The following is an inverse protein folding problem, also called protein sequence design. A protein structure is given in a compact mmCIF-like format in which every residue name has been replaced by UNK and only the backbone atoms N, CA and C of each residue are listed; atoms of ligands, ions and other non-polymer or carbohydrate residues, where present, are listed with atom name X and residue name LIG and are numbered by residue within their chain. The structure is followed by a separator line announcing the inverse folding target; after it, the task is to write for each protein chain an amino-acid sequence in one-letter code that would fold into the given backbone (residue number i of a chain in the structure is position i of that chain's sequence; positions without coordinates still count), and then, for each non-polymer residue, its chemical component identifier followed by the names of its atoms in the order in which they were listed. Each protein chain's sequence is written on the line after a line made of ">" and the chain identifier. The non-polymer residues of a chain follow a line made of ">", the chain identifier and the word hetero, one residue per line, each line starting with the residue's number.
data_IF_928163859569
#
_entry.id   IF_928163859569
#
_cell.length_a   1.000
_cell.length_b   1.000
_cell.length_c   1.000
_cell.angle_alpha   90.00
_cell.angle_beta   90.00
_cell.angle_gamma   90.00
#
_symmetry.space_group_name_H-M   'P 1'
#
loop_
_entity.id
_entity.type
_entity.pdbx_description
1 polymer ?
#
# COMPACT_ATOMS: atom_id res chain seq x y z
N UNK A 1 -37.00 12.78 -48.19
CA UNK A 1 -36.34 13.54 -49.57
C UNK A 1 -35.12 14.27 -48.23
N UNK A 2 -34.17 13.19 -48.41
CA UNK A 2 -33.13 13.24 -49.51
C UNK A 2 -32.28 14.22 -49.82
N UNK A 3 -31.03 13.90 -49.22
CA UNK A 3 -29.32 13.57 -49.99
C UNK A 3 -28.12 13.41 -48.84
N UNK A 4 -27.71 12.17 -48.98
CA UNK A 4 -26.49 12.07 -49.74
C UNK A 4 -25.49 12.77 -49.65
N UNK A 5 -24.85 11.94 -48.54
CA UNK A 5 -23.31 12.35 -48.97
C UNK A 5 -22.62 10.90 -48.82
N UNK A 6 -22.03 10.46 -50.23
CA UNK A 6 -21.05 9.50 -50.42
C UNK A 6 -20.21 9.93 -51.09
N UNK A 7 -18.95 10.20 -49.77
CA UNK A 7 -17.20 9.68 -50.39
C UNK A 7 -16.55 8.70 -49.72
N UNK A 8 -16.10 7.27 -50.37
CA UNK A 8 -15.33 7.00 -51.78
C UNK A 8 -14.43 6.84 -51.12
N UNK A 9 -13.49 5.88 -50.03
CA UNK A 9 -12.00 5.21 -49.78
C UNK A 9 -12.01 4.18 -50.23
N UNK A 10 -11.25 3.94 -51.45
CA UNK A 10 -10.74 3.26 -52.67
C UNK A 10 -9.84 1.70 -52.01
N UNK A 11 -9.97 0.30 -51.92
CA UNK A 11 -9.34 -0.24 -52.38
C UNK A 11 -8.48 -0.19 -53.27
N UNK A 12 -6.88 -1.04 -52.51
CA UNK A 12 -5.81 -1.33 -52.87
C UNK A 12 -5.63 -2.28 -52.46
N UNK A 13 -5.81 -3.07 -53.85
CA UNK A 13 -5.12 -4.68 -53.33
C UNK A 13 -3.75 -4.55 -54.20
N UNK A 14 -3.01 -4.95 -53.44
CA UNK A 14 -1.45 -5.82 -53.98
C UNK A 14 -0.74 -6.69 -53.20
N UNK A 15 -1.06 -8.26 -53.39
CA UNK A 15 0.00 -8.90 -52.82
C UNK A 15 1.04 -8.94 -54.07
N UNK A 16 2.00 -9.86 -54.10
CA UNK A 16 2.57 -10.43 -53.33
C UNK A 16 3.45 -11.17 -52.75
N UNK A 17 3.96 -12.22 -51.90
CA UNK A 17 4.77 -12.82 -51.54
C UNK A 17 6.73 -12.69 -50.98
N UNK A 18 6.74 -13.55 -50.32
CA UNK A 18 8.06 -13.77 -49.46
C UNK A 18 8.38 -13.38 -48.55
N UNK A 19 7.98 -14.35 -47.24
CA UNK A 19 9.34 -14.92 -46.39
C UNK A 19 8.86 -15.35 -45.06
N UNK A 20 8.90 -17.18 -45.36
CA UNK A 20 8.53 -17.29 -44.15
C UNK A 20 9.86 -17.81 -43.32
N UNK A 21 10.21 -16.44 -42.62
CA UNK A 21 11.41 -16.85 -41.26
C UNK A 21 11.05 -17.39 -40.41
N UNK A 22 11.10 -18.09 -40.08
CA UNK A 22 10.66 -19.07 -38.40
C UNK A 22 11.58 -18.36 -37.47
N UNK A 23 11.36 -17.46 -36.55
CA UNK A 23 12.12 -17.10 -35.36
C UNK A 23 11.38 -17.65 -34.27
N UNK A 24 11.78 -18.98 -34.30
CA UNK A 24 11.92 -18.98 -32.88
C UNK A 24 13.03 -18.44 -31.90
N UNK A 25 12.30 -17.70 -31.46
CA UNK A 25 12.35 -16.70 -30.30
C UNK A 25 12.80 -17.95 -29.07
N UNK A 26 13.76 -18.63 -28.38
CA UNK A 26 13.99 -19.06 -27.33
C UNK A 26 13.61 -17.75 -26.77
N UNK A 27 12.48 -18.07 -25.67
CA UNK A 27 11.93 -17.15 -24.26
C UNK A 27 12.42 -18.06 -23.42
N UNK A 28 13.92 -17.35 -23.36
CA UNK A 28 15.08 -17.84 -21.99
C UNK A 28 13.50 -17.47 -20.69
N UNK A 29 12.95 -18.03 -20.31
CA UNK A 29 12.33 -18.23 -19.35
C UNK A 29 13.60 -17.59 -18.04
N UNK A 30 13.96 -17.01 -17.94
CA UNK A 30 14.64 -16.65 -16.56
C UNK A 30 13.64 -17.02 -15.44
N UNK A 31 13.09 -18.14 -14.89
CA UNK A 31 12.92 -18.11 -14.44
C UNK A 31 13.47 -17.38 -12.56
N UNK A 32 13.01 -16.14 -12.83
CA UNK A 32 13.14 -14.90 -11.37
C UNK A 32 13.09 -15.94 -10.53
N UNK A 33 14.05 -16.76 -10.07
CA UNK A 33 13.44 -17.07 -8.47
C UNK A 33 13.14 -16.09 -7.49
N UNK A 34 12.10 -16.58 -7.16
CA UNK A 34 11.99 -15.62 -6.34
C UNK A 34 11.87 -15.91 -5.00
N UNK A 35 12.72 -14.98 -3.99
CA UNK A 35 12.72 -15.18 -2.84
C UNK A 35 11.11 -16.37 -2.25
N UNK A 36 11.35 -17.11 -1.67
CA UNK A 36 10.15 -17.40 -0.55
C UNK A 36 9.59 -16.32 -0.32
N UNK A 37 8.39 -16.87 -0.15
CA UNK A 37 7.41 -15.76 0.61
C UNK A 37 7.76 -16.00 2.43
N UNK A 38 8.66 -14.59 3.02
CA UNK A 38 8.83 -15.34 4.48
C UNK A 38 7.16 -14.71 5.01
N UNK A 39 6.76 -16.73 5.98
CA UNK A 39 5.89 -16.22 6.84
C UNK A 39 6.36 -14.96 8.10
N UNK A 40 4.92 -14.34 8.44
CA UNK A 40 4.99 -13.55 9.08
C UNK A 40 5.59 -13.98 10.87
N UNK A 41 6.63 -13.94 10.88
CA UNK A 41 7.33 -14.80 12.11
C UNK A 41 6.63 -15.12 13.56
N UNK A 42 6.27 -16.11 14.48
CA UNK A 42 5.31 -15.76 15.43
C UNK A 42 6.07 -14.32 16.19
N UNK A 43 4.81 -14.17 16.76
CA UNK A 43 4.99 -13.32 17.62
C UNK A 43 5.51 -12.52 18.63
N UNK A 44 6.22 -14.19 19.02
CA UNK A 44 6.77 -14.10 19.88
C UNK A 44 8.19 -15.10 19.72
N UNK A 45 8.89 -15.23 18.61
CA UNK A 45 9.79 -16.12 18.09
C UNK A 45 11.03 -15.06 18.95
N UNK A 46 12.12 -16.03 20.33
CA UNK A 46 13.05 -15.31 20.86
C UNK A 46 14.09 -15.07 19.94
N UNK A 47 13.99 -14.91 18.53
CA UNK A 47 14.51 -14.33 17.56
C UNK A 47 14.31 -13.25 17.46
N UNK A 48 12.90 -12.56 17.03
CA UNK A 48 12.23 -11.43 16.86
C UNK A 48 12.90 -10.79 18.08
N UNK A 49 12.65 -11.45 19.31
CA UNK A 49 12.71 -10.45 20.40
C UNK A 49 14.66 -9.90 20.61
N UNK A 50 15.49 -10.84 20.13
CA UNK A 50 17.00 -10.57 20.24
C UNK A 50 17.05 -9.86 19.27
N UNK A 51 16.30 -10.21 18.23
CA UNK A 51 16.62 -8.89 16.82
C UNK A 51 16.41 -7.86 17.41
N UNK A 52 15.39 -7.04 17.80
CA UNK A 52 14.73 -5.76 18.64
C UNK A 52 15.79 -5.43 19.78
N UNK A 53 16.25 -6.62 21.00
CA UNK A 53 17.51 -5.76 21.57
C UNK A 53 18.58 -5.32 21.10
N UNK A 54 19.20 -6.37 20.08
CA UNK A 54 19.93 -5.70 19.48
C UNK A 54 20.31 -4.28 19.01
N UNK A 55 18.92 -4.44 18.31
CA UNK A 55 18.48 -2.79 17.67
C UNK A 55 18.53 -1.82 18.75
N UNK A 56 17.86 -2.08 19.91
CA UNK A 56 18.23 -1.06 20.86
C UNK A 56 19.51 -0.85 21.49
N UNK A 57 20.23 -1.96 21.47
CA UNK A 57 21.67 -1.64 22.06
C UNK A 57 22.47 -0.86 20.99
N UNK A 58 22.66 -1.36 19.54
CA UNK A 58 23.25 -0.82 18.61
C UNK A 58 22.83 0.63 18.78
N UNK A 59 22.15 1.34 19.39
CA UNK A 59 20.91 3.05 19.87
C UNK A 59 21.44 3.33 20.97
N UNK A 60 21.62 2.60 21.37
CA UNK A 60 22.23 2.75 23.32
C UNK A 60 20.85 3.16 23.94
N UNK A 61 19.82 2.55 24.02
CA UNK A 61 18.41 2.85 24.63
C UNK A 61 18.67 1.26 25.38
N UNK A 62 18.64 2.19 26.63
CA UNK A 62 18.29 1.04 27.89
C UNK A 62 17.00 0.25 28.04
N UNK A 63 16.97 -1.07 28.03
CA UNK A 63 15.88 -1.79 27.85
C UNK A 63 16.21 -3.13 28.26
N UNK A 64 15.30 -4.05 28.80
CA UNK A 64 15.12 -5.41 29.34
C UNK A 64 14.95 -6.42 28.21
N UNK A 65 14.88 -7.62 28.08
CA UNK A 65 15.41 -8.88 27.20
C UNK A 65 14.05 -9.34 27.43
N UNK A 66 13.04 -8.35 27.32
CA UNK A 66 11.65 -9.08 27.05
C UNK A 66 10.70 -7.97 26.24
N UNK A 67 9.60 -7.80 25.42
CA UNK A 67 8.52 -7.60 24.57
C UNK A 67 8.28 -6.27 25.17
N UNK A 68 7.95 -5.97 26.61
CA UNK A 68 6.96 -5.05 26.89
C UNK A 68 8.16 -3.69 27.09
N UNK A 69 9.05 -4.20 27.81
CA UNK A 69 10.27 -3.56 27.90
C UNK A 69 11.10 -2.58 26.76
N UNK A 70 11.02 -3.64 25.44
CA UNK A 70 11.67 -3.15 24.60
C UNK A 70 10.52 -2.35 23.62
N UNK A 71 8.94 -2.31 23.83
CA UNK A 71 8.04 -1.60 23.33
C UNK A 71 8.51 -0.21 24.09
N UNK A 72 8.39 -0.62 25.44
CA UNK A 72 8.12 0.90 26.00
C UNK A 72 9.48 1.66 25.41
N UNK A 73 10.74 1.06 25.79
CA UNK A 73 11.39 1.57 25.26
C UNK A 73 11.84 2.45 23.72
N UNK A 74 11.19 1.70 23.18
CA UNK A 74 11.11 2.10 21.11
C UNK A 74 9.82 3.07 21.59
N UNK A 75 9.61 3.56 22.44
CA UNK A 75 8.63 4.98 21.89
C UNK A 75 8.83 6.16 22.08
N UNK A 76 10.12 6.22 22.20
CA UNK A 76 11.02 7.42 22.68
C UNK A 76 11.24 7.96 20.45
N UNK A 77 10.83 6.99 20.03
CA UNK A 77 11.48 7.07 18.33
C UNK A 77 10.19 7.88 18.09
N UNK A 78 8.58 7.73 18.41
CA UNK A 78 7.45 7.96 18.04
C UNK A 78 7.34 9.42 17.41
N UNK A 79 7.11 9.99 16.45
CA UNK A 79 6.42 11.48 15.98
C UNK A 79 5.70 11.90 17.31
N UNK A 80 5.63 13.02 16.88
CA UNK A 80 4.76 14.05 18.42
C UNK A 80 3.26 14.04 17.45
N UNK A 81 2.25 13.81 18.26
CA UNK A 81 0.56 14.28 17.96
C UNK A 81 1.14 15.72 17.29
N UNK A 82 0.47 15.39 15.63
CA UNK A 82 0.11 16.42 14.53
C UNK A 82 1.82 16.62 14.28
N UNK A 83 2.64 16.20 14.32
CA UNK A 83 4.29 16.27 13.22
C UNK A 83 4.12 15.39 12.07
N UNK A 84 4.49 15.92 11.10
CA UNK A 84 4.52 15.43 10.05
C UNK A 84 5.56 14.15 9.66
N UNK A 85 5.73 13.58 8.95
CA UNK A 85 6.97 12.13 8.58
C UNK A 85 8.25 13.04 7.97
N UNK A 86 7.66 14.14 7.37
CA UNK A 86 8.83 15.04 6.29
C UNK A 86 9.65 16.01 8.01
N UNK A 87 8.80 16.16 8.62
CA UNK A 87 9.33 16.91 10.04
C UNK A 87 10.01 16.53 10.76
N UNK A 88 10.61 15.53 10.68
CA UNK A 88 11.23 14.53 11.71
C UNK A 88 12.45 14.51 11.15
N UNK A 89 13.37 15.31 12.35
CA UNK A 89 15.02 15.37 12.11
C UNK A 89 15.30 13.60 11.65
N UNK A 90 16.43 13.48 11.19
CA UNK A 90 16.93 12.30 11.53
C UNK A 90 17.82 11.50 12.61
N UNK A 91 18.39 10.86 12.76
CA UNK A 91 19.16 10.09 13.80
C UNK A 91 20.56 10.19 13.20
N UNK A 92 21.48 11.31 14.19
CA UNK A 92 22.81 11.14 13.77
C UNK A 92 23.64 9.28 13.99
N UNK A 93 23.71 8.86 13.45
CA UNK A 93 24.67 7.70 13.33
C UNK A 93 26.08 8.01 12.08
N UNK A 94 26.68 7.06 13.13
CA UNK A 94 28.33 6.97 12.00
C UNK A 94 27.53 6.08 10.44
N UNK A 95 28.46 5.48 9.72
CA UNK A 95 28.50 4.92 8.78
C UNK A 95 28.00 2.96 9.33
N UNK A 96 28.80 2.73 10.20
CA UNK A 96 29.07 1.60 10.96
C UNK A 96 27.60 1.06 11.54
N UNK A 97 26.90 2.06 12.37
CA UNK A 97 26.24 1.86 13.04
C UNK A 97 25.08 2.08 12.60
N UNK A 98 24.68 2.99 11.74
CA UNK A 98 23.98 2.98 10.34
C UNK A 98 23.63 1.62 9.93
N UNK A 99 24.80 0.92 9.20
CA UNK A 99 24.54 -0.14 8.50
C UNK A 99 23.96 -1.61 9.37
N UNK A 100 24.74 -1.40 10.97
CA UNK A 100 24.18 -2.36 11.85
C UNK A 100 22.54 -1.95 12.06
N UNK A 101 22.35 -0.80 12.48
CA UNK A 101 20.65 -0.64 12.15
C UNK A 101 19.86 -1.09 11.29
N UNK A 102 20.41 -0.70 9.95
CA UNK A 102 19.43 -1.21 8.80
C UNK A 102 19.45 -2.51 8.70
N UNK A 103 20.51 -3.40 9.07
CA UNK A 103 20.89 -4.63 8.88
C UNK A 103 19.62 -5.60 10.02
N UNK A 104 19.40 -5.11 11.32
CA UNK A 104 18.64 -5.09 12.09
C UNK A 104 17.03 -4.86 12.19
N UNK A 105 16.79 -3.81 10.96
CA UNK A 105 15.64 -3.16 10.81
C UNK A 105 15.16 -4.55 9.30
N UNK A 106 15.83 -4.52 8.51
CA UNK A 106 15.59 -5.35 7.47
C UNK A 106 15.33 -6.88 8.14
N UNK A 107 16.11 -7.43 9.24
CA UNK A 107 15.94 -8.69 9.49
C UNK A 107 14.82 -8.80 10.43
N UNK A 108 13.81 -7.55 10.99
CA UNK A 108 12.73 -7.19 11.13
C UNK A 108 11.39 -6.97 10.07
N UNK A 109 12.08 -7.37 9.16
CA UNK A 109 11.24 -6.73 7.72
C UNK A 109 10.73 -5.38 7.52
N UNK A 110 11.18 -4.29 8.07
CA UNK A 110 10.95 -3.06 7.70
C UNK A 110 11.54 -2.25 6.64
N UNK A 111 12.28 -3.17 5.68
CA UNK A 111 13.08 -2.51 4.71
C UNK A 111 12.83 -3.14 3.58
N UNK A 112 12.68 -5.00 3.48
CA UNK A 112 12.56 -5.18 2.17
C UNK A 112 10.86 -5.31 1.89
N UNK A 113 10.93 -6.15 0.68
CA UNK A 113 9.27 -6.21 0.05
C UNK A 113 8.81 -6.95 0.64
N UNK A 114 7.67 -7.14 1.22
CA UNK A 114 7.03 -8.07 1.70
C UNK A 114 6.05 -8.77 0.80
N UNK A 115 6.00 -10.59 0.40
CA UNK A 115 5.31 -10.78 -0.71
C UNK A 115 4.04 -11.63 0.05
N UNK A 116 3.08 -11.43 -0.35
CA UNK A 116 1.95 -12.36 0.16
C UNK A 116 2.28 -13.97 0.03
N UNK A 117 2.28 -15.35 1.02
CA UNK A 117 2.39 -16.63 1.10
C UNK A 117 0.96 -17.49 0.37
N UNK A 118 0.14 -16.48 0.12
CA UNK A 118 -1.71 -16.89 -0.75
C UNK A 118 -1.35 -16.40 -1.94
N UNK A 119 -2.27 -17.52 -2.77
CA UNK A 119 -1.78 -16.93 -4.66
C UNK A 119 -3.22 -16.73 -4.93
N UNK A 120 -4.45 -16.55 -3.60
CA UNK A 120 -5.32 -16.13 -3.82
C UNK A 120 -6.18 -15.18 -2.71
N UNK A 121 -6.69 -14.31 -2.95
CA UNK A 121 -7.89 -13.59 -1.75
C UNK A 121 -9.41 -13.36 -2.67
N UNK A 122 -9.72 -13.10 -1.50
CA UNK A 122 -11.09 -12.51 -1.60
C UNK A 122 -11.10 -10.96 -1.84
N UNK A 123 -10.37 -10.23 -0.80
CA UNK A 123 -10.26 -8.87 -0.91
C UNK A 123 -8.70 -8.50 -1.12
N UNK A 124 -8.35 -7.10 -1.83
CA UNK A 124 -7.65 -6.76 -1.73
C UNK A 124 -7.39 -5.09 -1.17
N UNK A 125 -7.14 -4.97 0.17
CA UNK A 125 -7.37 -3.95 0.83
C UNK A 125 -6.23 -2.67 0.27
N UNK A 126 -6.85 -1.61 -0.59
CA UNK A 126 -5.31 -0.99 -0.57
C UNK A 126 -6.21 0.49 0.25
N UNK A 127 -5.19 0.72 1.46
CA UNK A 127 -4.95 1.73 2.13
C UNK A 127 -5.05 3.02 1.85
N UNK A 128 -5.66 4.03 2.08
CA UNK A 128 -5.42 5.51 1.88
C UNK A 128 -4.08 6.27 2.05
N UNK A 129 -3.62 7.05 1.50
CA UNK A 129 -2.36 7.46 1.46
C UNK A 129 -2.70 8.44 0.91
N UNK A 130 -1.12 9.48 0.43
CA UNK A 130 -1.44 10.64 -0.45
C UNK A 130 -1.12 10.16 -2.19
N UNK A 131 -1.44 10.40 -3.50
CA UNK A 131 -2.08 10.00 -4.60
C UNK A 131 -0.83 9.18 -5.30
N UNK A 132 0.21 9.71 -5.16
CA UNK A 132 1.77 8.76 -5.44
C UNK A 132 1.88 7.64 -4.44
N UNK A 133 1.42 7.02 -3.53
CA UNK A 133 1.50 6.49 -2.62
C UNK A 133 0.73 5.71 -2.88
N UNK A 134 -0.72 5.48 -2.92
CA UNK A 134 -1.98 4.97 -3.92
C UNK A 134 -1.59 4.54 -4.45
N UNK A 135 -1.14 5.01 -5.65
CA UNK A 135 -0.48 4.51 -6.82
C UNK A 135 0.62 3.11 -6.95
N UNK A 136 1.39 3.61 -6.43
CA UNK A 136 2.66 2.89 -5.71
C UNK A 136 2.35 1.46 -5.44
N UNK A 137 1.05 1.73 -4.63
CA UNK A 137 0.24 0.47 -3.98
C UNK A 137 -0.35 -0.50 -4.98
N UNK A 138 -0.83 0.38 -6.01
CA UNK A 138 -1.39 -0.29 -7.02
C UNK A 138 -0.83 -0.79 -7.85
N UNK A 139 0.19 -0.35 -8.01
CA UNK A 139 0.84 -1.07 -8.89
C UNK A 139 1.92 -2.27 -8.28
N UNK A 140 1.88 -2.00 -6.87
CA UNK A 140 2.19 -3.30 -6.26
C UNK A 140 1.22 -4.64 -6.40
N UNK A 141 -0.08 -4.46 -6.57
CA UNK A 141 -1.27 -5.24 -6.98
C UNK A 141 -0.70 -5.70 -8.65
N UNK A 142 -1.08 -4.81 -9.28
CA UNK A 142 -0.51 -4.76 -10.53
C UNK A 142 0.56 -6.42 -10.81
N UNK A 143 1.88 -5.62 -10.05
CA UNK A 143 2.78 -6.90 -10.22
C UNK A 143 2.73 -8.18 -9.25
N UNK A 144 1.75 -8.15 -8.26
CA UNK A 144 1.38 -9.82 -8.25
C UNK A 144 0.38 -9.91 -9.03
N UNK A 145 -0.36 -9.27 -9.30
CA UNK A 145 -0.90 -9.72 -10.57
C UNK A 145 -0.76 -10.66 -11.93
N UNK A 146 0.62 -9.76 -12.16
CA UNK A 146 1.77 -10.95 -13.44
C UNK A 146 2.21 -11.96 -12.59
N UNK A 147 2.78 -12.06 -11.23
CA UNK A 147 3.20 -13.13 -10.64
C UNK A 147 2.09 -14.00 -9.68
N UNK A 148 0.71 -13.87 -10.52
CA UNK A 148 -0.26 -15.17 -10.22
C UNK A 148 -0.66 -14.52 -8.83
N UNK A 149 -0.55 -14.08 -8.34
CA UNK A 149 -1.44 -13.65 -7.10
C UNK A 149 -2.79 -13.26 -7.80
N UNK A 150 -3.88 -13.42 -6.74
CA UNK A 150 -5.20 -13.11 -7.77
C UNK A 150 -6.22 -12.80 -6.50
N UNK A 151 -7.18 -11.37 -6.65
CA UNK A 151 -7.90 -11.25 -6.08
C UNK A 151 -9.28 -11.39 -6.31
N UNK A 152 -10.82 -11.06 -5.74
CA UNK A 152 -12.14 -11.26 -6.13
C UNK A 152 -12.49 -9.93 -6.49
N UNK A 153 -11.83 -8.88 -5.28
CA UNK A 153 -12.14 -7.27 -5.40
C UNK A 153 -11.32 -6.04 -4.51
N UNK A 154 -11.14 -5.28 -5.09
CA UNK A 154 -10.02 -4.29 -4.63
C UNK A 154 -11.46 -3.28 -4.19
N UNK A 155 -11.09 -3.36 -2.41
CA UNK A 155 -11.46 -2.08 -1.54
C UNK A 155 -10.37 -1.04 -1.41
N UNK A 156 -10.95 -0.07 -1.65
CA UNK A 156 -9.97 1.17 -1.25
C UNK A 156 -10.65 1.81 -0.05
N UNK A 157 -9.79 2.05 1.06
CA UNK A 157 -9.82 2.41 2.74
C UNK A 157 -9.45 4.02 2.44
N UNK A 158 -10.52 5.00 1.64
CA UNK A 158 -10.06 5.96 1.36
C UNK A 158 -10.86 7.15 2.48
N UNK A 159 -10.27 8.25 2.71
CA UNK A 159 -10.76 9.53 3.47
C UNK A 159 -11.47 10.55 2.57
N UNK A 160 -12.31 11.70 3.08
CA UNK A 160 -12.43 12.93 2.98
C UNK A 160 -11.38 14.40 2.98
N UNK A 161 -10.23 13.60 2.81
CA UNK A 161 -8.73 14.37 3.14
C UNK A 161 -9.15 15.65 2.04
N UNK A 162 -8.91 16.63 1.89
CA UNK A 162 -8.46 17.54 0.87
C UNK A 162 -7.27 17.25 0.18
N UNK A 163 -7.05 17.17 -1.20
CA UNK A 163 -5.69 17.09 -1.79
C UNK A 163 -4.99 18.10 -1.66
N UNK A 164 -3.78 18.25 -1.17
CA UNK A 164 -2.45 19.03 -1.70
C UNK A 164 -1.63 19.06 -2.88
N UNK A 165 -2.18 20.16 -3.69
CA UNK A 165 -1.59 20.04 -4.84
C UNK A 165 0.16 19.54 -5.38
N UNK A 166 0.72 20.08 -4.40
CA UNK A 166 2.53 19.64 -4.77
C UNK A 166 2.55 18.64 -4.16
N UNK A 167 1.69 17.86 -2.77
CA UNK A 167 2.55 16.18 -2.31
C UNK A 167 1.40 15.04 -3.00
N UNK A 168 -0.09 15.46 -3.49
CA UNK A 168 -1.02 14.93 -4.42
C UNK A 168 -0.22 14.86 -5.87
N UNK A 169 0.72 16.04 -6.30
CA UNK A 169 0.68 15.48 -7.59
C UNK A 169 -0.24 15.49 -8.58
N UNK A 170 -1.12 16.46 -8.38
CA UNK A 170 -2.24 16.32 -9.06
C UNK A 170 -2.60 16.73 -10.30
N UNK A 171 -1.83 17.90 -10.87
CA UNK A 171 -1.43 17.70 -12.08
C UNK A 171 -0.99 16.93 -12.71
N UNK A 172 0.18 16.19 -12.20
CA UNK A 172 0.60 14.87 -13.17
C UNK A 172 -0.58 14.00 -13.17
N UNK A 173 -1.44 13.64 -11.75
CA UNK A 173 -2.34 12.61 -12.02
C UNK A 173 -3.31 13.55 -13.34
N UNK A 174 -4.30 14.37 -13.46
CA UNK A 174 -4.66 15.03 -14.54
C UNK A 174 -4.23 14.42 -15.61
N UNK A 175 -2.86 15.27 -15.78
CA UNK A 175 -2.37 15.07 -17.56
C UNK A 175 -1.91 13.68 -17.45
N UNK A 176 -2.49 12.18 -17.30
CA UNK A 176 -1.99 10.84 -16.89
C UNK A 176 -3.56 10.80 -17.38
N UNK A 177 -5.04 11.12 -16.73
CA UNK A 177 -6.22 10.60 -17.16
C UNK A 177 -6.60 11.17 -18.71
N UNK A 178 -6.76 12.87 -18.48
CA UNK A 178 -7.20 13.46 -19.59
C UNK A 178 -6.20 13.64 -20.97
N UNK A 179 -4.76 13.67 -20.61
CA UNK A 179 -3.90 14.13 -21.53
C UNK A 179 -3.07 15.35 -20.76
N UNK A 180 -1.65 15.51 -21.10
CA UNK A 180 -1.16 16.48 -20.95
C UNK A 180 -1.43 18.32 -21.84
N UNK A 181 -1.94 17.73 -23.39
CA UNK A 181 -3.30 18.88 -23.98
C UNK A 181 -4.47 19.33 -23.73
N UNK A 182 -4.75 18.50 -22.66
CA UNK A 182 -6.19 19.14 -22.31
C UNK A 182 -6.61 20.67 -22.38
N UNK A 183 -7.35 21.01 -22.98
CA UNK A 183 -8.64 22.34 -22.46
C UNK A 183 -8.13 23.17 -20.86
N UNK A 184 -7.34 24.16 -20.45
CA UNK A 184 -7.89 25.06 -18.74
C UNK A 184 -9.05 24.32 -18.41
N UNK A 185 -10.23 24.70 -18.97
CA UNK A 185 -11.11 24.12 -18.32
C UNK A 185 -11.43 23.02 -17.99
N UNK A 186 -10.79 22.16 -19.09
CA UNK A 186 -11.62 20.30 -18.60
C UNK A 186 -10.19 19.84 -17.37
N UNK A 187 -8.78 20.49 -17.88
CA UNK A 187 -8.16 20.54 -16.60
C UNK A 187 -8.88 20.57 -15.04
N UNK A 188 -9.21 22.46 -15.15
CA UNK A 188 -10.35 22.30 -13.93
C UNK A 188 -11.57 21.39 -13.38
N UNK A 189 -11.80 21.33 -14.08
CA UNK A 189 -12.76 20.15 -14.14
C UNK A 189 -12.40 18.96 -13.67
N UNK A 190 -11.67 18.31 -14.15
CA UNK A 190 -10.79 17.01 -14.06
C UNK A 190 -9.85 17.13 -12.77
N UNK A 191 -9.96 18.61 -11.90
CA UNK A 191 -8.81 18.34 -10.35
C UNK A 191 -9.81 17.58 -9.79
N UNK A 192 -9.32 16.74 -8.81
CA UNK A 192 -10.14 15.54 -7.38
C UNK A 192 -9.58 16.89 -6.08
N UNK A 193 -10.29 17.40 -5.53
CA UNK A 193 -10.81 17.82 -4.46
C UNK A 193 -10.02 16.59 -3.01
N UNK A 194 -10.54 15.45 -3.35
CA UNK A 194 -10.40 15.17 -2.26
C UNK A 194 -9.64 13.45 -2.07
N UNK A 195 -9.11 12.86 -1.57
CA UNK A 195 -8.09 11.28 -1.40
C UNK A 195 -8.90 10.49 -2.50
N UNK A 196 -10.22 10.05 -2.06
CA UNK A 196 -11.67 9.43 -2.78
C UNK A 196 -11.64 9.59 -4.02
N UNK A 197 -11.73 10.67 -4.37
CA UNK A 197 -11.41 11.12 -5.99
C UNK A 197 -9.90 10.77 -6.77
N UNK A 198 -8.91 11.24 -5.67
CA UNK A 198 -7.68 10.70 -6.10
C UNK A 198 -7.67 9.48 -6.31
N UNK A 199 -8.32 8.60 -5.55
CA UNK A 199 -7.91 7.55 -5.37
C UNK A 199 -9.10 6.53 -6.92
N UNK A 200 -9.81 7.00 -7.32
CA UNK A 200 -10.75 6.78 -8.57
C UNK A 200 -9.61 7.05 -9.48
N UNK A 201 -8.62 8.33 -9.82
CA UNK A 201 -8.55 8.69 -10.72
C UNK A 201 -6.75 8.12 -10.98
N UNK A 202 -6.16 7.29 -9.95
CA UNK A 202 -5.20 6.49 -10.06
C UNK A 202 -5.52 5.35 -10.43
N UNK A 203 -6.45 4.22 -9.94
CA UNK A 203 -7.22 3.61 -10.70
C UNK A 203 -7.60 3.75 -11.98
N UNK A 204 -7.96 4.33 -12.80
CA UNK A 204 -8.31 5.05 -13.81
C UNK A 204 -6.69 5.53 -14.82
N UNK A 205 -6.19 5.72 -14.45
CA UNK A 205 -4.74 6.08 -14.99
C UNK A 205 -3.57 4.98 -14.54
N UNK A 206 -3.73 3.55 -14.27
CA UNK A 206 -2.94 3.17 -13.94
C UNK A 206 -3.02 1.94 -14.95
N UNK A 207 -2.22 1.14 -15.41
CA UNK A 207 -1.97 0.54 -17.05
C UNK A 207 -2.28 -0.70 -15.72
N UNK A 208 -2.84 -2.10 -16.54
CA UNK A 208 -3.20 -3.02 -15.68
C UNK A 208 -3.66 -4.12 -16.80
N UNK A 209 -3.92 -5.02 -16.17
CA UNK A 209 -3.99 -6.38 -17.21
C UNK A 209 -5.68 -6.37 -17.24
N UNK A 210 -6.08 -6.45 -18.61
CA UNK A 210 -7.51 -6.65 -19.06
C UNK A 210 -8.26 -7.47 -17.51
N UNK A 211 -8.09 -8.52 -17.60
CA UNK A 211 -8.72 -9.25 -16.40
C UNK A 211 -8.64 -8.76 -15.19
N UNK A 212 -7.75 -7.79 -14.72
CA UNK A 212 -7.58 -7.15 -13.43
C UNK A 212 -8.64 -5.74 -13.36
N UNK A 213 -8.68 -5.35 -14.57
CA UNK A 213 -9.74 -4.11 -14.29
C UNK A 213 -10.89 -4.67 -14.54
N UNK A 214 -11.29 -5.40 -14.93
CA UNK A 214 -12.75 -6.39 -14.81
C UNK A 214 -13.09 -6.53 -13.34
N UNK A 215 -12.29 -6.65 -12.37
CA UNK A 215 -12.76 -7.24 -10.79
C UNK A 215 -13.42 -5.77 -10.27
N UNK A 216 -14.62 -6.08 -9.36
CA UNK A 216 -15.18 -4.99 -8.74
C UNK A 216 -13.97 -4.55 -7.71
N UNK A 217 -14.11 -2.94 -7.86
CA UNK A 217 -13.94 -1.76 -6.85
C UNK A 217 -14.60 -1.05 -6.29
N UNK A 218 -14.16 -1.36 -5.28
CA UNK A 218 -14.98 -0.51 -3.58
C UNK A 218 -14.20 0.59 -3.54
N UNK A 219 -15.08 1.82 -3.11
CA UNK A 219 -14.44 3.28 -2.44
C UNK A 219 -15.09 3.15 -0.97
N UNK A 220 -14.40 3.12 0.02
CA UNK A 220 -15.09 3.34 1.11
C UNK A 220 -14.34 4.52 1.96
N UNK A 221 -15.47 5.47 1.31
CA UNK A 221 -15.55 7.33 1.22
C UNK A 221 -15.60 7.37 2.67
N UNK A 222 -14.36 7.39 3.68
CA UNK A 222 -14.81 7.88 4.99
C UNK A 222 -15.15 9.25 5.38
N UNK A 223 -16.00 10.19 5.97
CA UNK A 223 -15.97 11.32 6.13
C UNK A 223 -14.85 11.82 7.29
N UNK A 224 -14.36 12.98 7.01
CA UNK A 224 -13.70 13.93 7.85
C UNK A 224 -14.56 14.46 9.20
N UNK A 225 -14.15 14.39 10.42
CA UNK A 225 -15.26 14.06 11.37
C UNK A 225 -14.68 15.52 12.08
N UNK A 226 -15.27 16.38 12.98
CA UNK A 226 -15.20 17.60 13.90
C UNK A 226 -14.58 17.32 14.89
N UNK A 227 -13.58 17.75 15.70
CA UNK A 227 -13.03 17.16 17.10
C UNK A 227 -12.69 18.47 17.76
N UNK A 228 -13.70 18.45 18.17
CA UNK A 228 -14.14 19.89 19.33
C UNK A 228 -13.70 21.13 18.62
N UNK A 229 -12.66 21.39 18.13
CA UNK A 229 -11.74 22.73 18.01
C UNK A 229 -11.07 22.39 16.13
N UNK A 230 -11.39 21.12 15.64
CA UNK A 230 -10.76 21.36 14.21
C UNK A 230 -11.10 20.35 13.73
N UNK A 231 -11.19 20.18 12.29
CA UNK A 231 -11.37 19.19 11.60
C UNK A 231 -10.22 18.28 11.21
N UNK A 232 -10.74 16.89 12.12
CA UNK A 232 -9.91 15.53 12.00
C UNK A 232 -10.02 14.51 10.62
N UNK A 233 -8.75 14.18 10.52
CA UNK A 233 -9.20 13.51 9.22
C UNK A 233 -9.24 11.84 9.69
N UNK A 234 -9.97 10.98 8.95
CA UNK A 234 -10.33 9.57 8.88
C UNK A 234 -9.05 9.09 9.03
N UNK A 235 -8.81 7.90 9.86
CA UNK A 235 -7.65 7.11 10.34
C UNK A 235 -7.85 5.80 9.45
N UNK A 236 -6.66 4.98 9.57
CA UNK A 236 -6.45 3.46 8.54
C UNK A 236 -8.17 3.09 9.56
N UNK A 237 -7.98 2.96 10.97
CA UNK A 237 -9.39 2.44 11.71
C UNK A 237 -10.83 2.84 11.31
N UNK A 238 -11.21 3.96 11.21
CA UNK A 238 -12.11 4.73 10.59
C UNK A 238 -12.71 3.65 9.62
N UNK A 239 -12.02 4.29 8.53
CA UNK A 239 -11.88 3.31 7.10
C UNK A 239 -12.51 1.78 6.84
N UNK A 240 -11.76 1.28 8.09
CA UNK A 240 -12.17 0.02 8.48
C UNK A 240 -13.44 -0.59 9.16
N UNK A 241 -14.08 0.12 9.87
CA UNK A 241 -14.83 0.20 10.60
C UNK A 241 -15.67 0.99 9.42
N UNK A 242 -15.91 1.46 8.83
CA UNK A 242 -16.62 1.51 8.11
C UNK A 242 -16.90 0.75 6.91
N UNK A 243 -15.80 0.22 6.53
CA UNK A 243 -16.05 -0.75 5.60
C UNK A 243 -16.50 -1.91 6.02
N UNK A 244 -16.42 -2.33 7.53
CA UNK A 244 -16.96 -3.58 7.82
C UNK A 244 -18.43 -3.08 8.18
N UNK A 245 -18.83 -1.91 8.47
CA UNK A 245 -20.40 -1.69 8.28
C UNK A 245 -21.21 -1.72 7.41
N UNK A 246 -20.68 -1.44 6.03
CA UNK A 246 -21.40 -1.37 5.15
C UNK A 246 -21.50 -2.36 3.98
N UNK A 247 -20.26 -3.14 4.61
CA UNK A 247 -20.01 -4.21 3.74
C UNK A 247 -20.13 -5.95 4.84
N UNK A 248 -21.64 -6.21 4.13
CA UNK A 248 -22.48 -7.45 5.18
C UNK A 248 -22.92 -7.78 4.14
N UNK A 249 -23.05 -9.26 4.12
CA UNK A 249 -23.96 -10.64 3.78
C UNK A 249 -25.18 -10.72 3.98
N UNK A 250 -26.08 -10.76 3.33
CA UNK A 250 -27.78 -10.78 3.08
C UNK A 250 -27.75 -11.19 4.57
N UNK A 251 -27.34 -12.25 5.63
CA UNK A 251 -27.51 -12.22 6.78
C UNK A 251 -27.38 -10.89 8.06
N UNK A 252 -26.84 -9.93 7.33
CA UNK A 252 -26.34 -9.00 8.20
C UNK A 252 -24.92 -8.88 8.71
N UNK A 253 -23.68 -10.33 8.71
CA UNK A 253 -22.62 -10.51 9.45
C UNK A 253 -21.93 -9.61 7.90
N UNK A 254 -20.16 -9.56 8.32
CA UNK A 254 -19.28 -9.40 7.96
C UNK A 254 -19.03 -10.24 7.02
N UNK A 255 -19.06 -9.93 5.49
CA UNK A 255 -18.36 -10.94 4.65
C UNK A 255 -16.94 -11.62 4.51
N UNK A 256 -16.50 -12.47 5.62
CA UNK A 256 -15.18 -12.41 6.31
C UNK A 256 -14.51 -13.14 4.75
N UNK A 257 -12.94 -13.75 4.59
CA UNK A 257 -12.39 -13.78 3.83
C UNK A 257 -10.47 -13.54 4.04
N UNK A 258 -10.10 -14.82 3.29
CA UNK A 258 -8.57 -13.95 3.13
C UNK A 258 -8.61 -12.52 2.53
N UNK A 259 -7.51 -11.94 3.18
CA UNK A 259 -7.53 -10.35 2.84
C UNK A 259 -6.19 -10.02 2.37
N UNK A 260 -6.06 -9.68 0.90
CA UNK A 260 -4.27 -9.02 1.21
C UNK A 260 -4.52 -7.25 1.51
N UNK A 261 -3.82 -7.02 2.23
CA UNK A 261 -3.40 -5.73 2.71
C UNK A 261 -1.73 -5.18 1.98
N UNK A 262 -2.21 -4.03 1.59
CA UNK A 262 -1.83 -3.46 0.57
C UNK A 262 -0.87 -2.06 1.58
N UNK A 263 0.06 -1.97 1.36
CA UNK A 263 0.77 -0.52 1.97
C UNK A 263 2.35 -0.37 1.52
N UNK A 264 3.21 0.47 2.36
CA UNK A 264 4.23 0.67 1.21
C UNK A 264 5.36 0.31 3.13
N UNK A 265 6.22 0.00 2.84
CA UNK A 265 7.52 0.19 3.36
C UNK A 265 8.07 1.37 4.05
N UNK A 266 8.28 1.23 5.52
CA UNK A 266 8.54 0.98 6.59
C UNK A 266 7.11 0.76 7.22
N UNK A 267 5.94 1.27 6.96
CA UNK A 267 4.57 1.14 7.59
C UNK A 267 4.06 0.09 7.36
N UNK A 268 4.59 -1.31 6.79
CA UNK A 268 3.70 -2.19 6.14
C UNK A 268 3.16 -2.98 7.60
N UNK A 269 4.14 -2.99 8.39
CA UNK A 269 3.79 -3.86 9.47
C UNK A 269 3.02 -3.65 10.52
N UNK A 270 2.81 -2.23 11.09
CA UNK A 270 2.43 -1.34 11.60
C UNK A 270 0.55 -1.49 11.05
N UNK A 271 0.60 -1.12 10.05
CA UNK A 271 -0.79 -0.98 9.35
C UNK A 271 -1.26 -2.29 9.12
N UNK A 272 -0.43 -3.60 9.16
CA UNK A 272 -1.05 -4.80 8.92
C UNK A 272 -2.07 -4.87 10.84
N UNK A 273 -1.32 -4.53 11.41
CA UNK A 273 -1.53 -4.99 12.49
C UNK A 273 -2.37 -3.76 13.26
N UNK A 274 -2.90 -2.87 13.15
CA UNK A 274 -4.21 -2.31 12.66
C UNK A 274 -5.13 -2.89 12.13
N UNK A 275 -5.19 -3.24 10.57
CA UNK A 275 -5.96 -4.26 9.89
C UNK A 275 -6.52 -5.47 10.74
N UNK A 276 -5.51 -6.58 11.38
CA UNK A 276 -5.66 -7.29 12.76
C UNK A 276 -6.68 -7.02 13.58
N UNK A 277 -6.47 -5.96 14.12
CA UNK A 277 -7.35 -5.63 15.46
C UNK A 277 -8.33 -5.02 15.41
N UNK A 278 -8.93 -4.57 14.06
CA UNK A 278 -10.34 -3.99 13.39
C UNK A 278 -11.04 -5.35 12.79
N UNK A 279 -10.10 -5.46 12.07
CA UNK A 279 -10.95 -7.13 11.31
C UNK A 279 -11.56 -8.22 12.14
N UNK A 280 -12.76 -8.63 12.00
CA UNK A 280 -13.46 -9.91 12.50
C UNK A 280 -12.31 -11.06 12.56
N UNK A 281 -12.68 -12.31 13.20
CA UNK A 281 -11.48 -13.67 13.20
C UNK A 281 -11.90 -14.22 11.77
N UNK A 282 -12.93 -13.87 11.26
CA UNK A 282 -13.44 -14.60 9.96
C UNK A 282 -12.64 -13.91 8.47
N UNK A 283 -11.61 -12.98 9.30
CA UNK A 283 -11.00 -12.38 8.53
C UNK A 283 -9.21 -13.06 8.36
N UNK A 284 -8.70 -13.61 7.10
CA UNK A 284 -7.40 -14.24 7.36
C UNK A 284 -6.82 -12.98 6.71
N UNK A 285 -5.86 -12.65 7.17
CA UNK A 285 -4.60 -11.31 6.50
C UNK A 285 -3.34 -11.28 6.25
N UNK A 286 -3.15 -11.08 5.33
CA UNK A 286 -1.64 -11.23 4.80
C UNK A 286 -1.31 -9.46 4.23
N UNK A 287 -0.18 -9.17 4.61
CA UNK A 287 0.46 -7.97 3.98
C UNK A 287 1.67 -7.84 2.66
N UNK A 288 0.79 -7.14 1.86
CA UNK A 288 2.32 -6.50 0.66
C UNK A 288 2.73 -5.58 0.83
N UNK A 289 3.91 -4.74 0.50
CA UNK A 289 4.46 -3.65 0.32
C UNK A 289 5.61 -3.57 -0.38
N UNK A 290 5.73 -2.82 -1.51
CA UNK A 290 7.14 -2.47 -2.10
C UNK A 290 8.43 -2.42 -1.19
N UNK A 291 9.65 -3.25 -1.27
CA UNK A 291 10.47 -2.59 -0.62
C UNK A 291 10.36 -0.90 -0.62
N UNK A 292 11.00 -0.40 0.67
CA UNK A 292 11.34 0.72 1.21
C UNK A 292 11.93 1.72 0.37
N UNK A 293 11.95 2.65 -0.24
CA UNK A 293 12.89 3.77 -0.95
C UNK A 293 14.17 3.73 -0.45
N UNK A 294 15.89 3.79 -1.42
CA UNK A 294 16.66 3.89 -0.67
C UNK A 294 17.17 5.21 -0.29
N UNK A 295 16.45 5.85 -0.12
CA UNK A 295 16.75 7.93 0.68
C UNK A 295 15.44 7.61 1.17
N UNK A 296 15.22 6.59 1.78
CA UNK A 296 14.04 6.50 3.66
C UNK A 296 14.69 6.66 4.56
N UNK A 297 14.88 7.61 5.41
CA UNK A 297 15.49 8.29 6.56
C UNK A 297 15.43 7.23 7.60
N UNK A 298 16.33 6.83 8.77
CA UNK A 298 16.47 6.35 9.53
C UNK A 298 15.13 6.29 10.80
N UNK A 299 14.91 7.70 11.04
CA UNK A 299 14.12 8.08 11.81
C UNK A 299 12.44 7.56 11.10
N UNK A 300 12.20 7.39 10.32
CA UNK A 300 10.97 7.05 10.00
C UNK A 300 10.93 5.54 9.71
N UNK A 301 12.46 4.44 9.90
CA UNK A 301 11.58 3.05 9.91
C UNK A 301 11.57 2.87 11.78
N UNK A 302 12.31 3.45 12.57
CA UNK A 302 12.25 3.40 14.44
C UNK A 302 10.76 4.05 14.31
N UNK A 303 9.92 5.16 14.02
CA UNK A 303 8.70 4.86 14.10
C UNK A 303 7.72 4.33 13.70
N UNK A 304 7.87 3.72 12.41
CA UNK A 304 7.15 2.47 12.02
C UNK A 304 7.06 0.98 12.81
N UNK A 305 8.64 1.27 13.55
CA UNK A 305 8.89 0.35 14.39
C UNK A 305 8.14 0.24 16.09
N UNK A 306 8.10 1.34 16.33
CA UNK A 306 7.84 2.38 17.69
C UNK A 306 6.37 2.03 17.56
N UNK A 307 5.37 2.33 16.27
CA UNK A 307 4.16 2.00 15.92
C UNK A 307 3.50 0.25 16.06
N UNK A 308 4.63 -0.50 14.90
CA UNK A 308 4.05 -1.66 15.15
C UNK A 308 4.29 -2.49 16.65
N UNK A 309 5.15 -2.38 17.54
CA UNK A 309 5.32 -2.52 18.54
C UNK A 309 4.37 -2.06 19.44
N UNK A 310 3.69 -0.86 19.58
CA UNK A 310 2.58 -0.79 20.69
C UNK A 310 1.27 -1.26 19.58
N UNK A 311 1.41 -1.44 18.28
CA UNK A 311 -0.07 -2.18 18.21
C UNK A 311 -0.11 -3.53 18.43
N UNK A 312 1.09 -4.39 18.39
CA UNK A 312 1.60 -5.84 18.58
C UNK A 312 1.51 -6.03 20.40
N UNK A 313 1.76 -5.34 20.95
CA UNK A 313 1.42 -5.68 22.68
C UNK A 313 -0.04 -5.17 22.92
N UNK A 314 -0.84 -4.39 22.19
CA UNK A 314 -1.87 -4.39 22.81
C UNK A 314 -2.88 -5.58 22.23
N UNK A 315 -2.47 -6.09 20.83
CA UNK A 315 -3.01 -7.54 20.45
C UNK A 315 -2.75 -8.85 21.22
N UNK A 316 -1.59 -8.74 21.98
CA UNK A 316 -0.88 -9.62 22.99
C UNK A 316 -1.69 -9.67 23.91
N UNK A 317 -1.59 -8.45 24.43
CA UNK A 317 -2.59 -8.15 25.88
C UNK A 317 -3.60 -8.70 25.66
N UNK A 318 -4.31 -8.42 24.19
CA UNK A 318 -5.60 -8.85 24.60
C UNK A 318 -6.24 -10.12 24.37
N UNK A 319 -5.41 -11.03 24.34
CA UNK A 319 -5.38 -12.90 24.53
C UNK A 319 -5.07 -13.29 25.57
N UNK A 320 -4.34 -12.60 26.56
CA UNK A 320 -4.42 -12.92 27.67
C UNK A 320 -5.03 -13.55 28.78
#
# INVERSE_FOLDING_TARGET
>A
MSLSYLLQYRRRLVRPCFFVLLWMTVMNAQTLYSAPAQPLSPIHSDELINTLSSLLDELDVPHSLDLDSITNAAQRWRRKPGQERWEMPDIKLDDEQHQKVMAHLKKIGLVDELKPSSKHFEYALLLGATVPRMETRLKQLVKLWHEGVRFNQIVFLVAQRPLIAGIDQVDTLISRVIGKGAPESAQKNARPQTETEGARMVFEATEMPEAMRKIPVIYIDTPRYWNENYWQRANTRDTLKKWIQEYKTPDGKPAGGKTLVVSDQPHALYQHEVVRQELPESFKTEVTGEKAADETRTAIYLDALALWLHNLQKRVSANQ
#
